data_IF_802457966419
#
_entry.id   IF_802457966419
#
_cell.length_a   1.000
_cell.length_b   1.000
_cell.length_c   1.000
_cell.angle_alpha   90.00
_cell.angle_beta   90.00
_cell.angle_gamma   90.00
#
_symmetry.space_group_name_H-M   'P 1'
#
loop_
_entity.id
_entity.type
_entity.pdbx_description
1 polymer ?
#
# COMPACT_ATOMS: atom_id res chain seq x y z
N UNK A 1 4.26 7.55 6.70
CA UNK A 1 4.42 8.42 7.85
C UNK A 1 2.73 8.08 7.97
N UNK A 2 2.09 7.83 9.07
CA UNK A 2 1.15 8.18 9.24
C UNK A 2 0.28 9.65 9.29
N UNK A 3 -0.69 9.21 7.93
CA UNK A 3 -1.31 10.87 8.74
C UNK A 3 -2.55 10.63 9.63
N UNK A 4 -3.37 11.73 9.83
CA UNK A 4 -4.62 11.10 10.32
C UNK A 4 -5.60 10.20 10.23
N UNK A 5 -6.07 9.87 8.81
CA UNK A 5 -7.15 9.33 8.29
C UNK A 5 -6.60 7.21 8.21
N UNK A 6 -4.53 7.94 7.97
CA UNK A 6 -4.26 6.33 8.30
C UNK A 6 -4.42 5.92 9.80
N UNK A 7 -3.72 6.63 10.38
CA UNK A 7 -3.94 6.21 12.24
C UNK A 7 -5.44 6.18 12.56
N UNK A 8 -5.73 6.64 12.54
CA UNK A 8 -7.52 6.79 13.09
C UNK A 8 -8.14 4.80 12.28
N UNK A 9 -7.96 4.41 11.11
CA UNK A 9 -7.95 3.26 10.55
C UNK A 9 -7.32 2.43 11.63
N UNK A 10 -5.71 1.92 11.92
CA UNK A 10 -5.21 1.61 12.63
C UNK A 10 -5.91 1.65 14.10
N UNK A 11 -6.39 2.66 14.76
CA UNK A 11 -6.54 3.01 16.14
C UNK A 11 -8.29 1.91 16.23
N UNK A 12 -9.15 2.69 15.40
CA UNK A 12 -10.46 1.51 15.21
C UNK A 12 -10.24 0.21 15.34
N UNK A 13 -9.43 -0.14 14.57
CA UNK A 13 -8.63 -1.43 14.10
C UNK A 13 -8.17 -2.57 15.00
N UNK A 14 -7.43 -1.57 16.21
CA UNK A 14 -6.92 -1.56 17.53
C UNK A 14 -8.19 -2.37 18.30
N UNK A 15 -9.57 -1.42 18.04
CA UNK A 15 -10.26 -1.55 18.95
C UNK A 15 -10.81 -2.97 19.05
N UNK A 16 -11.13 -3.41 17.52
CA UNK A 16 -12.01 -4.66 16.94
C UNK A 16 -11.45 -5.60 17.03
N UNK A 17 -9.59 -5.63 17.46
CA UNK A 17 -9.03 -6.41 17.23
C UNK A 17 -8.89 -7.11 18.56
N UNK A 18 -8.94 -5.89 19.89
CA UNK A 18 -8.77 -5.96 21.39
C UNK A 18 -10.09 -6.64 22.08
N UNK A 19 -11.36 -6.51 20.84
CA UNK A 19 -12.77 -6.98 21.40
C UNK A 19 -12.58 -8.58 21.06
N UNK A 20 -11.55 -8.74 20.20
CA UNK A 20 -11.50 -10.54 19.81
C UNK A 20 -9.99 -11.18 20.09
N UNK A 21 -9.63 -10.86 21.51
CA UNK A 21 -8.20 -11.41 21.59
C UNK A 21 -7.17 -11.28 21.16
N UNK A 22 -7.15 -10.41 19.68
CA UNK A 22 -6.31 -10.10 19.12
C UNK A 22 -4.94 -9.12 19.60
N UNK A 23 -3.65 -9.39 19.20
CA UNK A 23 -2.48 -8.56 20.34
C UNK A 23 -1.97 -8.15 19.30
N UNK A 24 -2.24 -8.13 17.56
CA UNK A 24 -1.30 -7.57 16.69
C UNK A 24 -2.06 -6.96 15.87
N UNK A 25 -1.72 -5.65 15.30
CA UNK A 25 -2.23 -4.97 14.43
C UNK A 25 -1.24 -4.79 13.18
N UNK A 26 -1.47 -5.20 11.68
CA UNK A 26 -0.47 -5.41 10.53
C UNK A 26 -0.54 -3.79 9.79
N UNK A 27 -0.06 -3.13 9.82
CA UNK A 27 0.13 -2.29 8.71
C UNK A 27 1.42 -1.87 7.48
N UNK A 28 1.07 -2.16 6.22
CA UNK A 28 1.71 -2.11 5.31
C UNK A 28 1.53 -0.85 4.09
N UNK A 29 3.06 -0.42 4.29
CA UNK A 29 3.38 0.97 3.66
C UNK A 29 3.25 0.47 2.47
N UNK A 30 2.94 1.85 1.18
CA UNK A 30 3.28 1.22 -0.22
C UNK A 30 4.39 2.29 -0.73
N UNK A 31 5.41 1.95 -0.63
CA UNK A 31 6.71 2.39 -0.79
C UNK A 31 7.13 2.65 -2.20
N UNK A 32 6.27 2.05 -3.45
CA UNK A 32 6.59 1.98 -4.32
C UNK A 32 5.55 3.27 -5.27
N UNK A 33 4.81 4.04 -4.19
CA UNK A 33 4.14 5.15 -4.90
C UNK A 33 5.54 6.43 -5.19
N UNK A 34 4.88 7.14 -6.41
CA UNK A 34 5.81 8.53 -6.19
C UNK A 34 5.91 9.06 -4.86
N UNK A 35 7.19 9.62 -4.51
CA UNK A 35 7.05 10.80 -3.23
C UNK A 35 6.73 12.05 -3.22
N UNK A 36 6.33 12.55 -4.81
CA UNK A 36 5.20 13.72 -4.66
C UNK A 36 4.35 13.63 -5.95
N UNK A 37 3.27 14.03 -5.62
CA UNK A 37 1.78 13.48 -6.65
C UNK A 37 1.15 15.07 -6.81
N UNK A 38 0.84 15.11 -8.00
CA UNK A 38 0.02 16.35 -8.18
C UNK A 38 -1.36 15.87 -8.58
N UNK A 39 -2.04 15.52 -7.31
CA UNK A 39 -3.32 15.09 -7.16
C UNK A 39 -3.87 15.96 -6.11
N UNK A 40 -4.88 16.33 -6.95
CA UNK A 40 -6.16 17.09 -5.89
C UNK A 40 -5.71 16.75 -4.60
N UNK A 41 -5.63 17.41 -3.90
CA UNK A 41 -5.58 17.34 -2.23
C UNK A 41 -4.52 16.91 -1.70
N UNK A 42 -3.45 16.02 -2.45
CA UNK A 42 -2.76 15.03 -2.21
C UNK A 42 -1.43 15.57 -2.78
N UNK A 43 -0.28 15.67 -2.17
CA UNK A 43 0.99 15.96 -2.30
C UNK A 43 2.06 14.77 -2.56
N UNK A 44 1.62 13.41 -2.18
CA UNK A 44 2.53 12.44 -1.91
C UNK A 44 3.06 12.27 -0.27
N UNK A 45 3.47 10.88 -0.29
CA UNK A 45 3.44 10.54 1.10
C UNK A 45 4.73 10.98 1.33
N UNK A 46 5.43 11.81 0.78
CA UNK A 46 6.22 12.63 1.62
C UNK A 46 6.29 14.31 2.05
N UNK A 47 5.03 14.56 2.10
CA UNK A 47 4.37 15.41 2.60
C UNK A 47 3.40 15.18 3.44
N UNK A 48 3.01 16.02 4.69
CA UNK A 48 1.85 15.99 5.47
C UNK A 48 1.16 17.01 5.76
N UNK A 49 -0.14 17.54 5.80
CA UNK A 49 -1.07 18.69 6.76
C UNK A 49 -0.97 18.54 8.08
N UNK A 50 -0.53 19.86 9.01
CA UNK A 50 -0.62 19.78 9.98
C UNK A 50 -1.24 21.09 10.02
N UNK A 51 -2.61 21.08 10.40
CA UNK A 51 -3.25 21.78 10.84
C UNK A 51 -3.45 23.46 9.40
N UNK A 52 -3.63 22.15 8.44
CA UNK A 52 -3.66 23.54 7.39
C UNK A 52 -2.14 23.50 6.84
N UNK A 53 -1.19 23.42 7.80
CA UNK A 53 -0.25 23.87 7.45
C UNK A 53 0.81 22.59 6.30
N UNK A 54 0.94 22.68 5.37
CA UNK A 54 2.33 21.85 4.43
C UNK A 54 3.75 21.84 4.72
N UNK A 55 4.16 20.66 5.61
CA UNK A 55 5.11 20.18 5.48
C UNK A 55 5.70 19.37 4.50
N UNK A 56 6.78 19.23 3.90
CA UNK A 56 7.95 18.32 3.20
C UNK A 56 8.73 17.82 4.15
N UNK A 57 8.60 16.57 4.19
CA UNK A 57 8.96 15.68 5.89
C UNK A 57 10.11 15.33 5.57
N UNK A 58 10.89 15.22 4.22
CA UNK A 58 12.56 14.92 4.31
C UNK A 58 13.08 16.35 3.70
N UNK A 59 12.55 17.31 3.71
CA UNK A 59 12.81 19.06 3.16
C UNK A 59 13.91 19.15 1.78
N UNK A 60 13.13 18.17 1.04
CA UNK A 60 13.60 17.69 -0.42
C UNK A 60 13.28 18.68 -1.51
N UNK A 61 14.15 19.08 -2.41
CA UNK A 61 13.10 19.33 -3.56
C UNK A 61 12.21 19.14 -3.86
N UNK A 62 11.17 19.65 -4.68
CA UNK A 62 9.64 19.06 -5.24
C UNK A 62 10.31 18.75 -6.72
N UNK A 63 11.10 19.17 -7.36
CA UNK A 63 12.26 18.82 -8.46
C UNK A 63 12.36 17.17 -8.15
N UNK A 64 13.27 17.19 -7.45
CA UNK A 64 13.69 15.14 -7.07
C UNK A 64 12.58 14.62 -6.75
N UNK A 65 11.45 15.07 -5.75
CA UNK A 65 10.25 14.31 -4.85
C UNK A 65 9.60 13.82 -6.15
N UNK A 66 8.85 14.87 -7.24
CA UNK A 66 7.78 14.10 -8.49
C UNK A 66 8.86 12.77 -9.28
N UNK A 67 10.23 12.94 -9.39
CA UNK A 67 11.00 11.62 -10.29
C UNK A 67 11.34 10.25 -9.57
N UNK A 68 10.68 10.75 -8.11
CA UNK A 68 11.75 9.71 -7.22
C UNK A 68 10.27 9.12 -6.74
N UNK A 69 10.52 7.29 -6.31
CA UNK A 69 9.96 7.05 -5.47
C UNK A 69 10.07 6.48 -4.25
N UNK A 70 9.00 6.47 -3.36
CA UNK A 70 9.49 6.17 -1.67
C UNK A 70 10.66 5.18 -1.33
N UNK A 71 10.60 4.19 -2.36
CA UNK A 71 11.10 2.89 -1.78
C UNK A 71 12.71 3.00 -2.74
N UNK A 72 13.00 4.37 -3.16
CA UNK A 72 14.12 4.34 -3.88
C UNK A 72 14.56 5.75 -2.97
N UNK A 73 14.53 5.95 -1.68
CA UNK A 73 14.54 7.17 -1.49
C UNK A 73 15.68 6.67 0.03
N UNK A 74 17.08 7.28 -0.56
CA UNK A 74 18.48 6.99 0.44
C UNK A 74 18.68 7.92 1.23
N UNK A 75 19.13 7.95 2.52
CA UNK A 75 19.77 9.06 3.53
C UNK A 75 19.21 10.09 3.75
N UNK A 76 17.78 9.57 4.07
CA UNK A 76 16.55 10.99 3.94
C UNK A 76 16.79 11.41 6.15
N UNK A 77 16.87 12.06 5.89
CA UNK A 77 16.65 13.11 7.24
C UNK A 77 14.97 13.55 7.79
N UNK A 78 14.13 13.83 8.79
CA UNK A 78 12.94 14.37 9.14
C UNK A 78 13.90 15.54 8.94
N UNK A 79 12.74 16.67 8.70
CA UNK A 79 13.21 17.79 8.92
C UNK A 79 11.95 18.75 8.88
N UNK A 80 10.97 18.31 8.63
CA UNK A 80 9.06 18.86 8.48
C UNK A 80 9.27 19.98 7.65
N UNK A 81 10.31 20.98 6.36
CA UNK A 81 10.26 21.63 6.36
C UNK A 81 8.82 22.71 5.58
N UNK A 82 8.26 23.45 6.53
CA UNK A 82 7.41 24.67 6.20
C UNK A 82 7.17 24.91 4.80
N UNK A 83 6.49 24.73 3.59
CA UNK A 83 5.90 24.63 2.77
C UNK A 83 4.83 26.16 2.12
N UNK A 84 3.76 25.87 3.25
CA UNK A 84 2.58 26.76 2.86
C UNK A 84 2.07 26.98 4.12
N UNK A 85 2.12 28.07 4.61
CA UNK A 85 1.89 28.08 5.98
C UNK A 85 -0.13 29.09 6.30
N UNK A 86 -0.95 28.38 6.45
CA UNK A 86 -2.26 28.79 6.80
C UNK A 86 -2.66 29.30 8.38
N UNK A 87 -2.01 28.36 8.92
CA UNK A 87 -2.09 28.53 10.38
C UNK A 87 -1.23 28.95 11.69
N UNK A 88 -1.07 29.70 12.05
CA UNK A 88 0.03 30.13 13.09
C UNK A 88 0.38 29.24 14.33
N UNK A 89 -0.70 28.19 14.65
CA UNK A 89 -0.52 27.28 16.00
C UNK A 89 1.30 25.86 15.55
N UNK A 90 1.48 25.68 17.08
CA UNK A 90 2.22 25.35 17.43
C UNK A 90 3.21 23.79 16.35
N UNK A 91 3.68 23.81 16.50
CA UNK A 91 4.29 21.88 15.75
C UNK A 91 4.48 21.25 16.38
N UNK A 92 3.50 19.83 16.43
CA UNK A 92 2.86 18.96 17.25
C UNK A 92 4.51 18.41 18.34
N UNK A 93 4.21 18.25 19.57
CA UNK A 93 5.37 18.05 20.11
C UNK A 93 6.17 16.51 19.61
N UNK A 94 4.54 15.88 19.32
CA UNK A 94 5.15 14.27 18.75
C UNK A 94 6.13 14.13 17.87
N UNK A 95 5.63 14.75 16.83
CA UNK A 95 6.67 14.91 15.80
C UNK A 95 8.37 16.02 16.10
N UNK A 96 8.30 16.96 16.99
CA UNK A 96 9.29 17.17 17.22
C UNK A 96 9.98 16.10 18.08
N UNK A 97 9.24 15.19 18.64
CA UNK A 97 9.82 14.05 19.29
C UNK A 97 10.82 12.63 18.24
N UNK A 98 9.62 13.24 17.31
CA UNK A 98 10.12 11.87 16.41
C UNK A 98 11.59 12.69 15.32
N UNK A 99 11.61 13.92 15.00
CA UNK A 99 12.76 14.70 14.42
C UNK A 99 14.09 14.02 15.77
N UNK A 100 14.00 14.39 16.77
CA UNK A 100 14.77 14.07 17.97
C UNK A 100 15.64 12.21 17.93
N UNK A 101 14.27 11.57 18.10
CA UNK A 101 15.13 10.31 18.12
C UNK A 101 15.22 9.98 16.71
N UNK A 102 14.78 10.27 15.72
CA UNK A 102 15.32 9.79 14.61
C UNK A 102 16.40 10.75 13.65
N UNK A 103 17.35 11.29 14.20
CA UNK A 103 18.04 12.02 13.99
C UNK A 103 18.68 11.61 12.90
N UNK A 104 19.31 10.59 12.70
CA UNK A 104 20.06 10.05 11.78
C UNK A 104 19.44 10.04 10.60
N UNK A 105 20.25 10.01 9.58
CA UNK A 105 19.72 9.55 8.62
C UNK A 105 19.74 7.97 8.01
N UNK A 106 18.96 7.91 6.96
CA UNK A 106 18.19 6.11 6.80
C UNK A 106 17.57 5.94 5.42
N UNK A 107 17.27 5.06 5.70
CA UNK A 107 16.21 4.62 4.48
C UNK A 107 14.76 5.27 4.22
N UNK A 108 14.34 5.86 3.96
CA UNK A 108 12.81 6.31 3.72
C UNK A 108 11.57 5.49 4.98
N UNK A 109 11.35 4.13 3.67
CA UNK A 109 10.89 3.47 4.27
C UNK A 109 11.05 3.13 5.67
N UNK A 110 12.25 2.96 6.07
CA UNK A 110 12.52 2.42 7.28
C UNK A 110 12.36 3.62 8.02
N UNK A 111 12.85 4.59 7.98
CA UNK A 111 12.30 5.94 8.92
C UNK A 111 10.86 6.17 9.36
N UNK A 112 9.94 5.64 8.03
CA UNK A 112 8.53 5.84 7.99
C UNK A 112 7.65 4.57 9.08
N UNK A 113 8.73 3.39 9.38
CA UNK A 113 8.12 2.63 9.90
C UNK A 113 8.52 3.11 11.41
N UNK A 114 9.69 3.26 11.81
CA UNK A 114 10.01 3.73 12.93
C UNK A 114 9.61 4.87 13.43
N UNK A 115 9.47 6.02 12.79
CA UNK A 115 8.34 6.74 12.80
C UNK A 115 6.87 6.32 13.31
N UNK A 116 6.30 5.55 12.43
CA UNK A 116 4.57 5.23 13.39
C UNK A 116 4.83 4.55 14.46
N UNK A 117 5.83 3.39 14.67
CA UNK A 117 5.69 2.62 15.64
C UNK A 117 6.20 3.74 17.18
N UNK A 118 6.94 5.23 16.92
CA UNK A 118 7.33 5.54 17.81
C UNK A 118 5.87 6.73 17.70
N UNK A 119 5.28 7.09 17.42
CA UNK A 119 3.36 7.46 16.97
C UNK A 119 2.93 6.52 17.91
N UNK A 120 2.62 5.27 17.56
CA UNK A 120 1.98 4.17 18.13
C UNK A 120 1.95 4.08 19.38
N UNK A 121 3.43 3.55 19.59
CA UNK A 121 4.14 4.08 21.41
C UNK A 121 3.58 4.84 22.13
N UNK A 122 3.34 6.47 21.78
CA UNK A 122 3.30 7.48 22.67
C UNK A 122 1.60 7.53 23.02
N UNK A 123 0.71 6.75 22.18
CA UNK A 123 -0.44 6.83 22.65
C UNK A 123 -1.06 5.98 23.89
N UNK A 124 -1.77 6.67 24.56
CA UNK A 124 -1.80 6.05 26.06
C UNK A 124 -2.82 5.42 26.17
N UNK A 125 -3.48 4.33 25.52
CA UNK A 125 -4.40 3.12 25.24
C UNK A 125 -3.94 2.18 26.32
N UNK A 126 -4.94 1.75 27.15
CA UNK A 126 -4.44 0.24 27.67
C UNK A 126 -4.08 -0.83 27.44
N UNK A 127 -4.83 -1.41 26.44
CA UNK A 127 -4.86 -2.95 25.90
C UNK A 127 -4.48 -2.41 24.23
N UNK A 128 -3.59 -1.79 24.25
CA UNK A 128 -2.85 -1.93 22.79
C UNK A 128 -2.53 -2.50 22.04
N UNK A 129 -3.15 -3.17 20.99
CA UNK A 129 -2.24 -4.12 19.91
C UNK A 129 -0.89 -3.61 19.84
N UNK A 130 0.23 -4.82 19.97
CA UNK A 130 1.48 -4.34 18.74
C UNK A 130 1.67 -3.90 17.41
N UNK A 131 1.86 -3.02 17.23
CA UNK A 131 1.83 -2.43 16.11
C UNK A 131 3.14 -3.18 14.55
N UNK A 132 2.61 -4.09 14.17
CA UNK A 132 4.01 -4.48 13.01
C UNK A 132 3.99 -3.69 12.17
N UNK A 133 4.89 -3.03 11.04
CA UNK A 133 4.96 -2.14 10.18
C UNK A 133 5.69 -3.41 9.24
N UNK A 134 5.43 -3.27 8.30
CA UNK A 134 5.98 -3.73 7.01
C UNK A 134 5.41 -3.14 5.22
N UNK A 135 6.51 -3.47 4.35
CA UNK A 135 5.95 -2.69 3.00
C UNK A 135 6.20 -3.84 1.88
N UNK A 136 6.27 -3.11 0.61
CA UNK A 136 6.52 -4.15 -0.51
C UNK A 136 7.60 -4.84 -0.64
N UNK A 137 8.67 -4.54 -0.08
CA UNK A 137 10.24 -5.66 0.61
C UNK A 137 9.54 -6.87 1.03
N UNK A 138 8.78 -7.04 2.03
CA UNK A 138 8.45 -8.11 2.21
C UNK A 138 7.14 -9.08 1.07
N UNK A 139 6.78 -8.46 0.33
CA UNK A 139 6.05 -8.70 -0.48
C UNK A 139 7.32 -9.80 -1.61
N UNK A 140 8.58 -8.94 -1.92
CA UNK A 140 9.26 -9.20 -2.67
C UNK A 140 10.15 -10.75 -2.18
N UNK A 141 9.96 -10.62 -0.97
CA UNK A 141 10.81 -11.77 0.03
C UNK A 141 9.84 -13.25 -0.04
N UNK A 142 8.36 -12.68 -0.02
CA UNK A 142 7.44 -13.87 -0.58
C UNK A 142 7.12 -14.06 -1.83
N UNK A 143 7.39 -13.59 -2.63
CA UNK A 143 8.08 -13.82 -3.77
C UNK A 143 9.01 -14.70 -4.13
N UNK A 144 9.62 -14.12 -3.58
CA UNK A 144 11.39 -14.92 -4.29
C UNK A 144 11.37 -16.56 -3.11
N UNK A 145 10.67 -16.27 -1.69
CA UNK A 145 10.57 -17.76 -1.36
C UNK A 145 9.44 -18.66 -2.27
N UNK A 146 8.44 -18.15 -3.06
CA UNK A 146 7.57 -18.93 -4.08
C UNK A 146 8.37 -19.24 -5.20
N UNK A 147 9.17 -18.27 -5.42
CA UNK A 147 10.33 -18.87 -6.45
C UNK A 147 11.14 -20.13 -6.32
N UNK A 148 11.53 -19.83 -5.15
CA UNK A 148 12.60 -20.78 -4.80
C UNK A 148 11.75 -22.26 -4.07
N UNK A 149 10.99 -22.19 -3.77
CA UNK A 149 9.57 -23.20 -3.48
C UNK A 149 9.30 -23.90 -5.05
N UNK A 150 9.42 -23.47 -5.83
CA UNK A 150 8.46 -23.93 -7.37
C UNK A 150 6.80 -23.71 -7.30
N UNK A 151 6.59 -23.02 -6.52
CA UNK A 151 5.22 -22.96 -6.27
C UNK A 151 3.81 -22.74 -7.84
N UNK A 152 3.66 -23.56 -7.63
CA UNK A 152 2.75 -23.93 -9.34
C UNK A 152 2.25 -22.26 -9.78
N UNK A 153 1.71 -21.72 -9.11
CA UNK A 153 1.01 -20.17 -9.41
C UNK A 153 2.46 -19.39 -10.01
N UNK A 154 3.74 -19.43 -9.29
CA UNK A 154 5.08 -18.77 -9.56
C UNK A 154 5.28 -19.46 -11.25
N UNK A 155 5.98 -20.74 -10.87
CA UNK A 155 5.87 -21.01 -12.01
C UNK A 155 5.10 -21.02 -13.68
N UNK A 156 4.15 -20.47 -13.33
CA UNK A 156 3.29 -20.94 -14.69
C UNK A 156 3.31 -18.94 -14.92
N UNK A 157 3.49 -18.05 -14.02
CA UNK A 157 3.23 -17.13 -13.86
C UNK A 157 4.87 -16.32 -14.92
N UNK A 158 5.85 -16.86 -14.52
CA UNK A 158 7.44 -16.37 -14.53
C UNK A 158 7.50 -17.39 -15.47
N UNK A 159 7.83 -18.67 -14.92
CA UNK A 159 8.58 -19.49 -16.01
C UNK A 159 8.36 -19.92 -16.83
N UNK A 160 6.80 -20.49 -17.00
CA UNK A 160 6.33 -21.28 -17.96
C UNK A 160 6.10 -20.07 -19.52
N UNK A 161 6.58 -19.89 -20.46
CA UNK A 161 6.17 -18.88 -21.29
C UNK A 161 4.91 -18.69 -22.01
N UNK A 162 4.20 -20.39 -22.19
CA UNK A 162 3.54 -19.81 -22.69
C UNK A 162 2.08 -19.65 -21.56
N UNK A 163 2.34 -20.09 -20.48
CA UNK A 163 1.33 -19.09 -19.63
C UNK A 163 1.24 -18.08 -19.28
N UNK A 164 2.71 -17.83 -19.10
CA UNK A 164 2.83 -16.34 -18.65
C UNK A 164 2.41 -15.42 -19.66
N UNK A 165 2.41 -16.00 -21.13
CA UNK A 165 2.43 -14.80 -22.13
C UNK A 165 0.35 -14.89 -22.09
N UNK A 166 -0.27 -16.02 -21.86
CA UNK A 166 -1.75 -15.79 -21.20
C UNK A 166 -1.85 -14.91 -20.28
N UNK A 167 -1.08 -15.08 -19.01
CA UNK A 167 -1.73 -14.08 -18.02
C UNK A 167 -1.49 -12.80 -18.83
N UNK A 168 -0.33 -12.11 -19.25
CA UNK A 168 -0.47 -11.25 -20.06
C UNK A 168 -1.12 -10.74 -20.57
N UNK A 169 -2.22 -11.41 -21.93
CA UNK A 169 -2.99 -11.33 -22.32
C UNK A 169 -4.49 -11.01 -21.67
N UNK A 170 -4.64 -11.71 -20.80
CA UNK A 170 -5.61 -11.36 -20.30
C UNK A 170 -5.40 -10.10 -19.14
N UNK A 171 -4.31 -10.05 -18.17
CA UNK A 171 -4.15 -8.74 -17.65
C UNK A 171 -4.53 -7.56 -18.49
N UNK A 172 -4.23 -7.57 -19.70
CA UNK A 172 -4.45 -6.38 -21.08
C UNK A 172 -5.69 -6.35 -21.17
N UNK A 173 -6.54 -7.29 -21.49
CA UNK A 173 -7.95 -7.39 -21.48
C UNK A 173 -8.77 -6.83 -20.88
N UNK A 174 -8.54 -6.82 -19.72
CA UNK A 174 -9.15 -7.29 -18.46
C UNK A 174 -8.73 -5.06 -17.63
N UNK A 175 -7.71 -5.27 -18.06
CA UNK A 175 -7.32 -3.69 -18.14
C UNK A 175 -7.73 -2.57 -18.92
N UNK A 176 -7.58 -2.68 -20.14
CA UNK A 176 -8.08 -2.32 -21.24
C UNK A 176 -9.42 -1.89 -21.33
N UNK A 177 -10.42 -2.83 -20.78
CA UNK A 177 -11.78 -3.21 -21.26
C UNK A 177 -12.81 -2.02 -19.74
N UNK A 178 -11.58 -1.84 -18.70
CA UNK A 178 -12.05 -1.39 -17.40
C UNK A 178 -11.06 0.41 -17.18
N UNK A 179 -12.32 1.39 -16.83
CA UNK A 179 -11.89 2.71 -17.32
C UNK A 179 -10.35 2.89 -15.98
N UNK A 180 -10.81 1.49 -15.44
CA UNK A 180 -9.69 1.87 -13.79
C UNK A 180 -8.15 2.39 -13.91
N UNK A 181 -7.76 3.57 -13.42
CA UNK A 181 -6.44 4.78 -13.57
C UNK A 181 -5.81 3.75 -13.30
N UNK A 182 -5.92 2.95 -12.10
CA UNK A 182 -4.64 2.73 -10.87
C UNK A 182 -4.35 1.22 -11.87
N UNK A 183 -5.29 0.57 -12.34
CA UNK A 183 -4.39 -0.44 -13.05
C UNK A 183 -3.42 -0.27 -14.15
N UNK A 184 -3.77 0.62 -14.94
CA UNK A 184 -3.17 1.34 -16.45
C UNK A 184 -1.63 1.44 -15.87
N UNK A 185 -1.24 2.10 -14.76
CA UNK A 185 0.17 1.95 -14.56
C UNK A 185 0.61 1.16 -14.16
N UNK A 186 -0.05 -0.63 -13.91
CA UNK A 186 0.78 -1.52 -13.23
C UNK A 186 1.92 -1.75 -14.37
N UNK A 187 3.07 -2.79 -14.32
CA UNK A 187 3.68 -3.15 -15.01
C UNK A 187 3.31 -4.38 -15.60
N UNK A 188 4.42 -5.39 -15.77
CA UNK A 188 4.15 -7.17 -16.51
C UNK A 188 3.99 -7.81 -15.05
N UNK A 189 4.84 -7.60 -14.48
CA UNK A 189 5.46 -8.34 -12.88
C UNK A 189 6.09 -7.46 -12.08
N UNK A 190 6.99 -6.17 -12.54
CA UNK A 190 7.93 -5.99 -11.31
C UNK A 190 8.15 -4.47 -12.14
N UNK A 191 8.56 -3.45 -10.67
CA UNK A 191 9.85 -2.19 -11.30
C UNK A 191 10.83 -3.03 -10.71
N UNK A 192 11.84 -2.15 -11.54
CA UNK A 192 13.47 -2.14 -11.44
C UNK A 192 13.77 -0.59 -10.32
N UNK A 193 14.19 -0.99 -9.61
CA UNK A 193 15.48 -0.14 -8.55
C UNK A 193 16.23 0.70 -9.65
N UNK A 194 16.24 1.81 -10.16
CA UNK A 194 16.89 2.48 -10.60
C UNK A 194 17.69 3.83 -10.06
N UNK A 195 18.77 4.13 -9.65
CA UNK A 195 18.90 5.16 -8.77
C UNK A 195 18.32 5.70 -7.79
N UNK A 196 17.02 6.99 -7.95
CA UNK A 196 16.18 7.43 -7.77
C UNK A 196 14.44 6.83 -7.68
N UNK A 197 14.74 6.20 -9.37
CA UNK A 197 12.98 5.48 -9.23
C UNK A 197 13.10 4.20 -9.19
N UNK A 198 11.40 3.85 -9.74
CA UNK A 198 10.92 2.46 -9.79
C UNK A 198 10.80 2.70 -11.15
N UNK A 199 11.64 1.86 -12.20
CA UNK A 199 11.19 1.75 -13.63
C UNK A 199 10.25 0.92 -13.83
N UNK A 200 8.75 0.82 -14.30
CA UNK A 200 8.25 0.16 -14.76
C UNK A 200 8.83 -1.23 -15.67
N UNK A 201 8.74 -2.73 -15.79
CA UNK A 201 9.33 -3.44 -16.82
C UNK A 201 7.84 -3.76 -17.67
N UNK A 202 8.62 -4.03 -18.42
CA UNK A 202 8.09 -5.34 -20.09
C UNK A 202 8.61 -6.16 -19.77
N UNK A 203 7.94 -7.41 -20.26
CA UNK A 203 8.52 -9.07 -20.29
C UNK A 203 8.41 -9.43 -21.93
N UNK A 204 9.31 -9.78 -22.84
CA UNK A 204 9.54 -10.05 -23.93
C UNK A 204 8.72 -11.75 -23.97
N UNK A 205 8.73 -12.49 -25.06
CA UNK A 205 8.06 -13.80 -24.92
C UNK A 205 9.90 -14.38 -24.76
N UNK A 206 10.84 -14.02 -24.74
CA UNK A 206 11.77 -14.76 -24.50
C UNK A 206 12.25 -14.55 -22.73
N UNK A 207 10.92 -14.27 -22.43
CA UNK A 207 11.43 -13.78 -20.76
C UNK A 207 12.61 -12.50 -20.51
N UNK A 208 12.48 -11.98 -21.78
CA UNK A 208 13.82 -10.88 -20.86
C UNK A 208 13.22 -9.67 -20.74
N UNK A 209 13.58 -8.44 -19.74
CA UNK A 209 13.04 -7.63 -18.68
C UNK A 209 13.49 -6.28 -19.53
N UNK A 210 12.44 -5.34 -19.65
CA UNK A 210 12.95 -4.45 -20.88
C UNK A 210 12.53 -2.99 -20.07
N UNK A 211 12.92 -2.07 -19.88
CA UNK A 211 12.07 -0.62 -19.45
C UNK A 211 10.94 -0.58 -20.62
N UNK A 212 9.73 -0.39 -19.46
CA UNK A 212 8.50 0.01 -20.62
C UNK A 212 8.64 1.56 -21.04
N UNK A 213 9.43 2.04 -20.70
CA UNK A 213 9.14 3.93 -20.92
C UNK A 213 10.01 3.90 -22.15
N UNK A 214 11.27 3.12 -22.34
CA UNK A 214 12.73 3.82 -23.30
C UNK A 214 12.49 2.58 -23.89
N UNK A 215 11.83 1.12 -23.78
CA UNK A 215 12.42 0.22 -24.26
C UNK A 215 13.98 -0.79 -23.99
N UNK A 216 14.14 -0.28 -23.84
CA UNK A 216 16.00 -0.28 -23.53
C UNK A 216 16.01 -1.56 -22.56
N UNK A 217 16.20 -2.86 -22.79
CA UNK A 217 16.57 -3.75 -22.05
C UNK A 217 17.13 -3.69 -21.08
N UNK A 218 16.72 -4.04 -19.25
CA UNK A 218 17.57 -3.80 -18.25
C UNK A 218 18.49 -4.76 -18.32
N UNK A 219 19.90 -4.63 -17.54
CA UNK A 219 21.03 -5.29 -17.77
C UNK A 219 21.67 -4.84 -15.85
N UNK A 220 21.79 -6.01 -15.70
CA UNK A 220 21.85 -6.19 -13.97
C UNK A 220 23.26 -7.08 -13.97
N UNK A 221 24.67 -6.79 -13.68
CA UNK A 221 26.12 -7.35 -13.79
C UNK A 221 26.26 -7.33 -15.24
N UNK A 222 25.95 -6.54 -16.33
CA UNK A 222 26.81 -6.80 -17.80
C UNK A 222 25.37 -7.55 -18.61
N UNK A 223 24.53 -8.59 -17.80
CA UNK A 223 23.65 -9.79 -18.27
C UNK A 223 22.80 -8.65 -18.32
N UNK A 224 21.81 -9.62 -19.35
CA UNK A 224 20.16 -8.95 -19.40
C UNK A 224 19.23 -9.96 -18.03
N UNK A 225 18.29 -8.70 -17.62
CA UNK A 225 17.44 -8.88 -17.12
C UNK A 225 16.32 -10.46 -17.45
N UNK A 226 16.34 -11.91 -16.82
CA UNK A 226 15.36 -12.48 -17.53
C UNK A 226 14.60 -13.48 -16.62
N UNK A 227 13.75 -14.07 -16.99
CA UNK A 227 13.11 -14.82 -16.19
C UNK A 227 13.72 -16.42 -15.69
N UNK A 228 14.88 -16.13 -14.89
CA UNK A 228 15.74 -16.78 -14.99
C UNK A 228 15.99 -17.05 -13.00
N UNK A 229 15.19 -18.29 -12.51
CA UNK A 229 15.31 -18.61 -11.28
C UNK A 229 16.37 -17.63 -10.45
N UNK A 230 17.39 -17.67 -10.31
CA UNK A 230 18.62 -17.60 -9.63
C UNK A 230 18.64 -16.06 -9.99
N UNK A 231 18.68 -15.12 -11.38
CA UNK A 231 18.54 -13.95 -11.53
C UNK A 231 17.31 -13.69 -10.39
N UNK A 232 16.41 -13.63 -11.00
CA UNK A 232 14.65 -13.28 -10.31
C UNK A 232 15.06 -13.08 -8.72
N UNK A 233 15.29 -14.60 -7.56
CA UNK A 233 15.55 -14.66 -6.53
C UNK A 233 16.28 -13.44 -6.15
N UNK A 234 17.68 -13.41 -6.37
CA UNK A 234 18.20 -12.55 -6.10
C UNK A 234 18.04 -11.30 -6.21
N UNK A 235 17.57 -10.42 -7.09
CA UNK A 235 17.48 -9.67 -7.35
C UNK A 235 16.52 -9.28 -6.79
N UNK A 236 14.76 -10.03 -6.09
CA UNK A 236 13.80 -9.13 -5.22
C UNK A 236 14.48 -9.34 -3.55
N UNK A 237 16.00 -10.21 -3.61
CA UNK A 237 16.10 -10.26 -2.61
C UNK A 237 16.96 -9.15 -1.90
N UNK A 238 17.76 -9.07 -2.87
CA UNK A 238 18.61 -7.57 -2.79
C UNK A 238 17.63 -6.45 -3.37
N UNK A 239 16.75 -6.15 -3.30
CA UNK A 239 15.36 -4.87 -3.49
C UNK A 239 15.99 -4.53 -5.24
N UNK A 240 16.39 -4.83 -5.65
CA UNK A 240 16.69 -4.70 -7.11
C UNK A 240 15.30 -4.61 -7.65
N UNK A 241 14.36 -5.57 -7.95
CA UNK A 241 12.91 -6.02 -8.42
C UNK A 241 12.14 -5.24 -6.89
N UNK A 242 10.80 -4.97 -7.40
CA UNK A 242 9.79 -4.94 -6.36
C UNK A 242 8.64 -5.35 -7.25
N UNK A 243 7.51 -6.03 -6.58
CA UNK A 243 6.40 -6.60 -7.48
C UNK A 243 5.64 -5.68 -7.59
N UNK A 244 4.93 -5.17 -8.77
CA UNK A 244 3.48 -4.59 -9.33
C UNK A 244 2.41 -4.50 -8.26
N UNK A 245 1.59 -3.98 -8.23
CA UNK A 245 0.10 -3.78 -7.69
C UNK A 245 -0.41 -5.51 -7.42
N UNK A 246 -0.68 -5.85 -8.75
CA UNK A 246 -1.19 -7.04 -9.06
C UNK A 246 -0.70 -8.23 -8.54
N UNK A 247 0.89 -8.62 -9.08
CA UNK A 247 1.73 -9.52 -8.15
C UNK A 247 1.64 -9.24 -6.52
N UNK A 248 1.80 -8.63 -5.79
CA UNK A 248 1.50 -7.97 -4.57
C UNK A 248 0.21 -8.10 -3.83
N UNK A 249 -0.63 -8.21 -4.47
CA UNK A 249 -1.88 -8.89 -3.99
C UNK A 249 -1.87 -9.93 -3.95
N UNK A 250 -1.78 -10.74 -5.64
CA UNK A 250 -2.37 -12.01 -5.37
C UNK A 250 -0.96 -12.70 -4.45
N UNK A 251 -0.11 -12.58 -4.12
CA UNK A 251 1.02 -13.21 -3.19
C UNK A 251 0.90 -12.78 -2.22
N UNK A 252 0.41 -11.28 -1.61
CA UNK A 252 0.45 -11.08 -0.36
C UNK A 252 -0.76 -10.69 0.15
N UNK A 253 -2.07 -10.90 -0.51
CA UNK A 253 -3.10 -11.26 0.35
C UNK A 253 -4.43 -12.24 -0.19
N UNK A 254 -3.98 -12.48 -1.42
CA UNK A 254 -5.16 -13.07 -2.18
C UNK A 254 -4.81 -14.56 -2.12
N UNK A 255 -3.49 -15.39 -2.13
CA UNK A 255 -3.37 -16.82 -1.65
C UNK A 255 -2.97 -17.03 -0.56
N UNK A 256 -2.09 -16.18 0.19
CA UNK A 256 -2.20 -16.53 1.64
C UNK A 256 -3.74 -16.26 2.47
N UNK A 257 -4.85 -15.72 1.74
CA UNK A 257 -6.33 -15.88 2.66
C UNK A 257 -6.22 -14.37 3.55
N UNK A 258 -4.92 -13.34 3.38
CA UNK A 258 -5.18 -12.24 4.66
C UNK A 258 -5.92 -11.13 4.07
N UNK A 259 -6.48 -11.21 4.77
CA UNK A 259 -8.22 -10.14 4.27
C UNK A 259 -7.21 -8.62 5.11
N UNK A 260 -6.93 -8.15 3.25
CA UNK A 260 -5.94 -6.52 3.76
C UNK A 260 -7.43 -5.72 3.61
N UNK A 261 -7.48 -4.35 4.89
CA UNK A 261 -8.00 -3.44 5.02
C UNK A 261 -7.40 -2.18 4.27
N UNK A 262 -8.15 -0.91 3.05
CA UNK A 262 -7.60 -0.38 2.62
C UNK A 262 -8.63 0.77 2.33
N UNK A 263 -8.26 1.58 1.43
CA UNK A 263 -9.17 2.86 0.90
C UNK A 263 -9.81 2.25 -0.31
N UNK A 264 -11.45 3.24 -0.23
CA UNK A 264 -12.12 3.05 -1.98
C UNK A 264 -11.38 2.78 -3.14
N UNK A 265 -9.79 2.86 -3.28
CA UNK A 265 -9.47 2.69 -4.30
C UNK A 265 -9.60 0.93 -4.90
N UNK A 266 -9.13 0.46 -3.88
CA UNK A 266 -9.70 -1.48 -3.20
C UNK A 266 -11.09 -1.83 -4.38
N UNK A 267 -12.32 -1.05 -4.26
CA UNK A 267 -13.39 -1.12 -4.47
C UNK A 267 -13.49 -1.01 -6.56
N UNK A 268 -11.97 -0.30 -6.83
CA UNK A 268 -11.83 -0.21 -8.29
C UNK A 268 -10.99 -1.69 -8.75
N UNK A 269 -9.64 -1.24 -7.70
CA UNK A 269 -8.93 -2.54 -8.65
C UNK A 269 -8.57 -3.88 -8.35
N UNK A 270 -9.85 -4.50 -7.53
CA UNK A 270 -9.52 -5.39 -6.54
C UNK A 270 -10.11 -6.61 -7.51
N UNK A 271 -11.94 -6.16 -7.68
CA UNK A 271 -11.97 -7.52 -8.60
C UNK A 271 -11.71 -7.30 -9.45
N UNK A 272 -11.21 -6.72 -10.63
CA UNK A 272 -10.02 -6.60 -11.67
C UNK A 272 -9.28 -7.58 -11.45
N UNK A 273 -8.14 -7.47 -9.96
CA UNK A 273 -7.31 -8.94 -10.04
C UNK A 273 -7.95 -10.17 -9.66
N UNK A 274 -8.65 -9.99 -9.08
CA UNK A 274 -9.72 -11.12 -8.70
C UNK A 274 -10.26 -11.94 -10.06
N UNK A 275 -10.95 -11.15 -11.07
CA UNK A 275 -11.22 -11.78 -12.51
C UNK A 275 -9.85 -12.01 -13.10
N UNK A 276 -8.82 -11.41 -13.23
CA UNK A 276 -7.41 -11.71 -14.03
C UNK A 276 -7.34 -12.81 -13.46
N UNK A 277 -7.06 -13.11 -12.02
CA UNK A 277 -6.08 -14.40 -11.62
C UNK A 277 -7.55 -15.81 -12.18
N UNK A 278 -8.95 -15.26 -11.90
CA UNK A 278 -9.58 -16.43 -12.24
C UNK A 278 -10.09 -16.91 -13.91
N UNK A 279 -9.64 -16.06 -14.42
CA UNK A 279 -9.49 -16.19 -15.83
C UNK A 279 -7.95 -16.88 -16.06
N UNK A 280 -6.92 -16.74 -15.56
CA UNK A 280 -5.85 -17.73 -15.85
C UNK A 280 -5.88 -18.47 -15.18
N UNK A 281 -6.25 -18.80 -13.82
CA UNK A 281 -6.50 -20.31 -13.37
C UNK A 281 -7.14 -21.05 -14.01
N UNK A 282 -8.30 -20.21 -14.59
CA UNK A 282 -9.44 -21.33 -15.22
C UNK A 282 -8.83 -22.10 -16.58
N UNK A 283 -8.41 -20.82 -17.26
CA UNK A 283 -7.54 -21.28 -18.34
C UNK A 283 -6.17 -22.47 -18.24
N UNK A 284 -5.76 -22.34 -17.56
CA UNK A 284 -4.53 -22.81 -17.64
C UNK A 284 -4.67 -24.26 -16.59
N UNK A 285 -5.79 -24.58 -16.18
CA UNK A 285 -6.19 -25.88 -15.25
C UNK A 285 -5.10 -25.74 -14.10
N UNK A 286 -5.08 -24.86 -13.33
CA UNK A 286 -4.55 -24.46 -12.23
C UNK A 286 -5.34 -24.57 -11.45
N UNK A 287 -5.28 -25.15 -10.38
CA UNK A 287 -6.28 -25.16 -9.38
C UNK A 287 -4.82 -25.04 -7.60
N UNK A 288 -5.51 -23.74 -7.42
CA UNK A 288 -5.17 -23.55 -5.95
C UNK A 288 -5.91 -24.01 -4.63
N UNK A 289 -5.65 -25.22 -3.64
CA UNK A 289 -6.95 -25.17 -2.84
C UNK A 289 -6.78 -23.56 -1.98
N UNK A 290 -5.82 -23.11 -1.46
CA UNK A 290 -5.49 -21.79 -1.04
C UNK A 290 -6.26 -20.60 -1.46
N UNK A 291 -6.40 -20.77 -2.89
CA UNK A 291 -7.54 -19.74 -3.64
C UNK A 291 -8.57 -19.93 -3.48
N UNK A 292 -8.91 -21.11 -3.90
CA UNK A 292 -10.41 -21.63 -3.72
C UNK A 292 -11.28 -21.42 -2.09
N UNK A 293 -9.95 -21.20 -1.27
CA UNK A 293 -10.48 -21.08 0.25
C UNK A 293 -10.72 -19.43 0.43
N UNK A 294 -9.67 -18.69 -0.32
CA UNK A 294 -9.84 -17.13 -0.17
C UNK A 294 -10.90 -16.87 -0.58
N UNK A 295 -11.30 -17.51 -1.91
CA UNK A 295 -12.83 -17.10 -2.81
C UNK A 295 -13.93 -17.46 -2.29
N UNK A 296 -14.35 -18.36 -1.22
CA UNK A 296 -14.99 -18.63 -0.24
C UNK A 296 -15.06 -17.81 0.99
N UNK A 297 -14.53 -17.22 1.48
CA UNK A 297 -14.14 -16.28 2.43
C UNK A 297 -14.42 -14.80 1.98
N UNK A 298 -14.02 -14.19 0.63
CA UNK A 298 -14.27 -12.64 -0.37
C UNK A 298 -15.53 -12.57 -0.15
N UNK A 299 -16.14 -14.15 -0.24
CA UNK A 299 -17.57 -14.04 -1.00
C UNK A 299 -17.67 -14.30 -3.05
N UNK A 300 -18.35 -14.29 -3.08
CA UNK A 300 -18.78 -15.41 -4.78
C UNK A 300 -18.40 -13.83 -5.72
N UNK A 301 -18.28 -12.47 -4.99
CA UNK A 301 -18.32 -11.59 -6.34
C UNK A 301 -16.52 -10.60 -5.83
N UNK A 302 -15.85 -11.07 -4.85
CA UNK A 302 -14.35 -11.03 -4.45
C UNK A 302 -14.70 -9.78 -3.70
N UNK A 303 -16.24 -9.24 -2.94
CA UNK A 303 -15.86 -7.71 -2.57
C UNK A 303 -16.10 -7.87 -1.00
N UNK A 304 -15.92 -8.81 0.00
CA UNK A 304 -15.44 -9.27 1.28
C UNK A 304 -14.89 -8.26 1.54
N UNK A 305 -14.13 -7.44 1.17
CA UNK A 305 -13.00 -6.70 2.20
C UNK A 305 -13.52 -5.64 2.92
N UNK A 306 -13.20 -5.61 3.70
CA UNK A 306 -13.14 -4.23 4.61
C UNK A 306 -12.91 -2.96 4.33
N UNK A 307 -13.40 -1.93 3.92
CA UNK A 307 -12.94 -0.63 3.48
C UNK A 307 -12.71 -0.25 5.06
N UNK A 308 -11.90 0.66 5.23
CA UNK A 308 -11.26 1.08 6.44
C UNK A 308 -11.69 2.09 6.84
N UNK A 309 -12.13 2.91 8.14
CA UNK A 309 -12.99 3.66 7.81
C UNK A 309 -12.46 5.16 7.16
N UNK A 310 -11.43 5.63 6.06
CA UNK A 310 -11.00 6.27 5.46
C UNK A 310 -12.13 6.71 4.67
N UNK A 311 -13.52 6.30 4.94
CA UNK A 311 -14.67 6.97 4.43
C UNK A 311 -15.28 8.02 5.51
N UNK A 312 -14.95 7.44 6.75
CA UNK A 312 -15.34 8.45 7.66
C UNK A 312 -15.09 9.81 7.61
N UNK A 313 -16.19 10.74 7.35
CA UNK A 313 -15.56 12.25 7.71
C UNK A 313 -15.98 12.40 9.07
N UNK A 314 -14.37 13.24 9.65
CA UNK A 314 -14.42 13.47 10.41
C UNK A 314 -14.85 15.01 10.61
N UNK A 315 -15.74 14.96 11.75
CA UNK A 315 -16.66 16.26 11.96
C UNK A 315 -15.49 17.38 12.98
N UNK A 316 -15.01 18.61 12.65
CA UNK A 316 -13.99 19.79 13.72
C UNK A 316 -14.19 18.75 15.28
N UNK A 317 -15.10 18.72 15.71
CA UNK A 317 -15.23 17.96 17.30
C UNK A 317 -14.25 16.44 17.06
N UNK A 318 -14.38 15.77 16.37
CA UNK A 318 -14.05 14.17 16.02
C UNK A 318 -12.57 14.92 16.18
N UNK A 319 -12.45 15.59 14.85
CA UNK A 319 -10.51 16.28 14.91
C UNK A 319 -9.75 16.48 16.35
N UNK A 320 -10.92 17.64 16.77
CA UNK A 320 -10.53 18.27 18.30
C UNK A 320 -10.16 16.78 19.40
N UNK A 321 -11.31 16.28 19.23
CA UNK A 321 -11.37 15.16 20.45
C UNK A 321 -9.80 14.21 20.17
N UNK A 322 -9.72 13.69 18.82
CA UNK A 322 -8.67 12.82 18.63
C UNK A 322 -7.38 13.79 18.83
N UNK A 323 -7.55 14.73 18.23
CA UNK A 323 -6.08 15.71 19.10
C UNK A 323 -5.13 15.88 20.43
N UNK A 324 -7.04 15.87 20.86
CA UNK A 324 -6.73 15.68 22.65
C UNK A 324 -6.90 14.13 23.59
N UNK A 325 -6.45 13.29 22.47
CA UNK A 325 -6.69 11.44 22.64
C UNK A 325 -5.40 11.34 24.15
N UNK A 326 -4.55 12.27 24.37
CA UNK A 326 -3.57 12.25 25.64
C UNK A 326 -4.36 12.45 27.06
N UNK A 327 -5.22 12.23 27.14
CA UNK A 327 -6.19 12.21 28.30
C UNK A 327 -7.00 10.82 28.24
N UNK A 328 -6.45 10.01 29.52
CA UNK A 328 -7.00 8.61 29.85
C UNK A 328 -8.79 8.68 29.79
N UNK A 329 -9.30 9.59 29.81
CA UNK A 329 -11.07 9.86 30.67
C UNK A 329 -11.39 10.40 29.34
N UNK A 330 -10.85 10.68 27.49
CA UNK A 330 -11.44 10.99 26.74
C UNK A 330 -11.10 9.42 25.59
N UNK A 331 -10.56 8.69 26.07
CA UNK A 331 -10.33 7.59 25.45
C UNK A 331 -11.69 6.83 25.78
N UNK A 332 -11.78 6.47 26.91
CA UNK A 332 -13.15 5.75 26.79
C UNK A 332 -14.40 5.78 26.37
N UNK A 333 -14.44 7.28 26.30
CA UNK A 333 -15.62 7.60 25.94
C UNK A 333 -15.85 8.25 24.06
N UNK A 334 -14.54 7.85 23.38
CA UNK A 334 -14.48 7.68 21.92
C UNK A 334 -14.62 6.01 21.87
N UNK A 335 -14.35 5.22 22.76
CA UNK A 335 -14.89 3.65 22.64
C UNK A 335 -16.29 3.72 22.43
N UNK A 336 -16.54 3.90 23.54
CA UNK A 336 -18.04 4.38 23.69
C UNK A 336 -18.88 4.99 22.38
N UNK A 337 -18.67 5.74 22.03
CA UNK A 337 -19.09 6.84 20.91
C UNK A 337 -18.82 6.15 19.20
N UNK A 338 -18.35 4.88 18.94
CA UNK A 338 -17.45 4.26 17.57
C UNK A 338 -18.45 2.32 17.81
N UNK A 339 -18.24 1.91 19.16
CA UNK A 339 -18.31 0.37 19.52
C UNK A 339 -20.14 0.14 18.75
N UNK A 340 -20.99 1.21 19.54
CA UNK A 340 -21.93 0.82 19.48
C UNK A 340 -23.27 1.19 17.93
N UNK A 341 -22.14 2.43 17.51
CA UNK A 341 -22.89 3.17 16.10
C UNK A 341 -22.52 1.94 14.97
N UNK A 342 -24.00 1.80 14.56
CA UNK A 342 -24.16 1.31 12.95
C UNK A 342 -23.35 1.77 12.13
N UNK A 343 -22.58 1.06 11.08
CA UNK A 343 -21.89 1.55 10.09
C UNK A 343 -22.23 2.87 9.26
N UNK A 344 -23.58 2.42 9.21
CA UNK A 344 -24.26 3.56 8.71
C UNK A 344 -24.24 5.05 9.15
N UNK A 345 -24.26 4.95 10.49
CA UNK A 345 -24.38 6.17 11.39
C UNK A 345 -23.08 6.66 11.38
N UNK A 346 -22.18 6.23 11.03
CA UNK A 346 -20.51 6.26 11.48
C UNK A 346 -20.52 6.46 9.79
N UNK A 347 -20.73 6.26 9.15
CA UNK A 347 -20.23 6.87 7.61
C UNK A 347 -21.15 8.03 6.97
N UNK A 348 -20.88 8.99 7.12
CA UNK A 348 -21.57 10.22 7.26
C UNK A 348 -21.96 10.20 5.84
N UNK A 349 -23.29 10.81 5.83
CA UNK A 349 -24.60 11.05 4.56
C UNK A 349 -23.92 11.19 2.94
N UNK A 350 -22.38 11.70 3.23
CA UNK A 350 -21.67 11.79 1.90
C UNK A 350 -21.34 10.44 1.22
N UNK A 351 -20.88 9.29 2.19
CA UNK A 351 -21.03 8.23 1.87
C UNK A 351 -21.29 7.02 0.26
N UNK A 352 -22.98 8.00 0.79
CA UNK A 352 -23.54 7.90 -0.87
C UNK A 352 -23.68 8.80 -2.08
N UNK A 353 -23.21 9.87 -1.65
CA UNK A 353 -22.75 11.12 -2.70
C UNK A 353 -21.22 10.38 -3.43
N UNK A 354 -20.56 9.82 -2.49
CA UNK A 354 -19.06 9.21 -2.87
C UNK A 354 -19.46 7.94 -3.92
N UNK A 355 -20.25 7.44 -3.34
CA UNK A 355 -20.80 5.88 -3.89
C UNK A 355 -21.13 6.30 -5.68
N UNK A 356 -22.21 6.96 -5.12
CA UNK A 356 -22.54 7.28 -6.77
C UNK A 356 -21.67 8.17 -7.46
N UNK A 357 -20.89 8.50 -6.95
CA UNK A 357 -19.42 9.27 -8.12
C UNK A 357 -18.58 7.90 -8.44
N UNK A 358 -18.45 6.93 -7.28
CA UNK A 358 -17.64 5.94 -7.81
C UNK A 358 -18.48 4.81 -8.86
N UNK A 359 -20.24 4.91 -8.44
CA UNK A 359 -20.68 4.17 -9.77
C UNK A 359 -21.03 4.43 -11.09
N UNK A 360 -21.00 6.03 -10.70
CA UNK A 360 -20.59 6.65 -12.35
C UNK A 360 -19.42 6.84 -12.81
N UNK A 361 -18.53 6.63 -12.24
CA UNK A 361 -17.26 5.94 -12.73
C UNK A 361 -16.94 5.18 -13.26
N UNK A 362 -17.55 3.88 -13.03
CA UNK A 362 -17.34 2.62 -13.32
C UNK A 362 -18.26 2.33 -14.31
N UNK A 363 -19.29 2.92 -14.74
CA UNK A 363 -20.65 3.52 -16.07
C UNK A 363 -19.94 4.19 -17.08
#
# INVERSE_FOLDING_TARGET
MYDFTNFINNFLWNIALENNDIHYLFTCQCETVRSAQNVQNFLGPTFININENIYNIFGLSKNKLKNTNVAALDNCKFVFKLLHQRDTTDFPDILKKIIDELKNPGYAPDMFHKANLLFWSNIKYKNKCKLVCFDRRFFSDIIAENILKKTPIIEALLFDEKKRNSFLKIKKKIIQSNKNLILKDTTDFFYFKKDTELVPLKVNNKGHFYDRRSGKPIIINGEILKTSRNILYNALRNRILYPDLILSNIFGHILPNIIAIGGTSQLEYLPNILEILDEFLSKNNLEDSSYSKSRKILGVNGYGRLIGPSLIKFTESDKKFISNLNSKSNLDQFEYSFIDKKIGEVLNIDFWSYFDTLYQRIN
#
